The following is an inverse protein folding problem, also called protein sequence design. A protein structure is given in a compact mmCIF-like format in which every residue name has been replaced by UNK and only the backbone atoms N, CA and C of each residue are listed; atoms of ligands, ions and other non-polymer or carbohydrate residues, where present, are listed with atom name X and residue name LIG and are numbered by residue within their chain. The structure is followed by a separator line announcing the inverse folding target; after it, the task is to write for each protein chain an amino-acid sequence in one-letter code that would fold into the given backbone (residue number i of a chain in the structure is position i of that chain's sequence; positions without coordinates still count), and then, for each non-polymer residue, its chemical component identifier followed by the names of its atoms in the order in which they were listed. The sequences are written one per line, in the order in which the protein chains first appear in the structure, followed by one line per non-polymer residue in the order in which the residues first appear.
data_IF_732445329769
#
_entry.id   IF_732445329769
#
_cell.length_a   1.000
_cell.length_b   1.000
_cell.length_c   1.000
_cell.angle_alpha   90.00
_cell.angle_beta   90.00
_cell.angle_gamma   90.00
#
_symmetry.space_group_name_H-M   'P 1'
#
loop_
_entity.id
_entity.type
_entity.pdbx_description
1 polymer ?
#
# COMPACT_ATOMS: atom_id res chain seq x y z
N UNK A 1 11.80 -14.31 9.94
CA UNK A 1 11.30 -13.44 10.12
C UNK A 1 10.74 -12.26 9.06
N UNK A 2 12.24 -11.71 8.52
CA UNK A 2 11.60 -10.64 7.43
C UNK A 2 10.67 -11.13 6.77
N UNK A 3 10.69 -12.23 6.09
CA UNK A 3 9.20 -12.96 4.85
C UNK A 3 8.17 -12.70 5.85
N UNK A 4 8.00 -12.89 7.14
CA UNK A 4 6.47 -12.71 7.86
C UNK A 4 6.24 -11.58 7.71
N UNK A 5 7.43 -10.28 7.38
CA UNK A 5 6.65 -8.95 7.76
C UNK A 5 6.13 -8.60 6.16
N UNK A 6 6.59 -9.17 5.46
CA UNK A 6 5.86 -9.25 3.93
C UNK A 6 4.61 -9.92 3.76
N UNK A 7 4.38 -11.04 4.31
CA UNK A 7 3.91 -12.28 4.10
C UNK A 7 2.07 -11.97 5.32
N UNK A 8 2.89 -11.55 6.26
CA UNK A 8 1.34 -11.37 7.07
C UNK A 8 0.72 -9.62 6.98
N UNK A 9 1.72 -8.66 6.15
CA UNK A 9 0.61 -7.55 5.61
C UNK A 9 -0.27 -7.91 4.88
N UNK A 10 -0.11 -8.97 4.41
CA UNK A 10 -1.28 -9.74 3.47
C UNK A 10 -2.97 -9.29 4.10
N UNK A 11 -2.79 -10.05 5.07
CA UNK A 11 -3.66 -10.23 6.16
C UNK A 11 -4.34 -9.76 7.09
N UNK A 12 -3.03 -9.30 8.15
CA UNK A 12 -2.25 -8.74 9.27
C UNK A 12 -2.30 -7.15 9.04
N UNK A 13 -2.92 -6.69 7.72
CA UNK A 13 -2.50 -5.38 7.40
C UNK A 13 -1.11 -4.93 7.43
N UNK A 14 -1.09 -3.80 8.49
CA UNK A 14 -0.34 -2.51 9.07
C UNK A 14 -0.06 -3.35 10.68
N UNK A 15 -0.73 -3.76 11.30
CA UNK A 15 -0.41 -4.13 12.39
C UNK A 15 0.67 -5.32 12.87
N UNK A 16 0.57 -6.42 11.77
CA UNK A 16 1.99 -7.38 11.55
C UNK A 16 3.32 -7.02 11.54
N UNK A 17 3.22 -6.32 10.24
CA UNK A 17 4.90 -5.59 10.24
C UNK A 17 5.49 -4.39 11.30
N UNK A 18 4.30 -3.32 11.96
CA UNK A 18 4.77 -2.81 13.30
C UNK A 18 5.00 -4.04 14.12
N UNK A 19 3.93 -4.86 14.93
CA UNK A 19 5.01 -5.63 15.82
C UNK A 19 5.97 -6.47 15.41
N UNK A 20 6.48 -7.17 14.39
CA UNK A 20 7.86 -7.57 13.89
C UNK A 20 9.07 -6.09 13.79
N UNK A 21 8.31 -5.26 13.10
CA UNK A 21 9.61 -4.09 13.38
C UNK A 21 9.70 -3.32 15.27
N UNK A 22 8.71 -3.30 16.01
CA UNK A 22 8.89 -3.09 17.70
C UNK A 22 9.87 -4.44 18.30
N UNK A 23 9.53 -5.68 17.76
CA UNK A 23 10.10 -6.77 18.87
C UNK A 23 11.85 -6.68 17.94
N UNK A 24 11.96 -6.76 16.87
CA UNK A 24 13.01 -7.29 15.91
C UNK A 24 13.94 -5.77 15.83
N UNK A 25 14.02 -4.93 16.51
CA UNK A 25 14.85 -3.42 16.58
C UNK A 25 15.99 -3.89 16.00
N UNK A 26 16.58 -4.59 17.50
CA UNK A 26 18.31 -5.07 17.20
C UNK A 26 18.50 -5.94 15.35
N UNK A 27 17.99 -6.73 14.96
CA UNK A 27 18.24 -7.07 13.81
C UNK A 27 18.31 -6.10 12.89
N UNK A 28 18.88 -5.50 11.90
CA UNK A 28 19.07 -4.23 10.91
C UNK A 28 17.95 -5.05 9.75
N UNK A 29 18.20 -6.52 9.13
CA UNK A 29 18.06 -6.82 8.33
C UNK A 29 16.64 -7.08 8.49
N UNK A 30 15.79 -7.58 9.65
CA UNK A 30 14.40 -7.54 9.69
C UNK A 30 13.38 -6.39 9.99
N UNK A 31 14.28 -5.21 10.55
CA UNK A 31 14.07 -4.05 11.03
C UNK A 31 13.60 -3.44 9.23
N UNK A 32 14.18 -3.32 8.94
CA UNK A 32 14.45 -3.38 7.04
C UNK A 32 13.31 -3.29 6.18
N UNK A 33 13.30 -4.82 6.47
CA UNK A 33 11.91 -5.36 5.45
C UNK A 33 10.46 -5.13 6.09
N UNK A 34 10.35 -4.95 7.48
CA UNK A 34 9.26 -4.86 8.33
C UNK A 34 9.08 -3.42 7.73
N UNK A 35 9.61 -2.38 7.95
CA UNK A 35 9.88 -0.56 7.60
C UNK A 35 9.04 -0.75 5.91
N UNK A 36 9.99 -1.61 5.73
CA UNK A 36 9.38 -1.46 4.00
C UNK A 36 7.97 -2.10 3.62
N UNK A 37 7.35 -3.15 4.65
CA UNK A 37 6.42 -3.14 4.64
C UNK A 37 5.30 -2.33 4.95
N UNK A 38 5.74 -2.00 6.24
CA UNK A 38 4.99 -0.65 6.59
C UNK A 38 4.55 0.46 5.90
N UNK A 39 5.33 0.72 5.13
CA UNK A 39 5.63 2.45 4.11
C UNK A 39 5.00 1.76 2.93
N UNK A 40 4.64 0.52 2.36
CA UNK A 40 4.40 0.03 1.20
C UNK A 40 2.78 -0.01 1.62
N UNK A 41 2.30 -0.43 3.19
CA UNK A 41 1.31 -0.18 3.43
C UNK A 41 0.46 1.40 3.95
N UNK A 42 1.38 2.12 4.47
CA UNK A 42 1.11 3.10 4.21
C UNK A 42 0.12 3.97 2.75
N UNK A 43 1.37 3.31 2.08
CA UNK A 43 0.95 3.85 0.39
C UNK A 43 0.10 3.57 0.12
N UNK A 44 -0.34 2.48 0.41
CA UNK A 44 -1.76 1.77 0.12
C UNK A 44 -3.26 2.34 0.54
N UNK A 45 -2.78 2.42 1.99
CA UNK A 45 -3.82 3.21 2.74
C UNK A 45 -4.27 5.01 1.98
N UNK A 46 -3.30 5.44 1.66
CA UNK A 46 -2.69 6.50 0.89
C UNK A 46 -3.65 6.68 -0.55
N UNK A 47 -3.43 6.10 -1.40
CA UNK A 47 -3.88 5.52 -2.48
C UNK A 47 -5.60 4.99 -2.52
N UNK A 48 -5.70 4.45 -2.02
CA UNK A 48 -7.32 4.11 -1.55
C UNK A 48 -8.53 5.17 -0.86
N UNK A 49 -7.29 6.41 -0.11
CA UNK A 49 -8.21 7.49 0.48
C UNK A 49 -8.21 8.51 -0.49
N UNK A 50 -7.22 8.48 -1.23
CA UNK A 50 -7.04 9.70 -2.71
C UNK A 50 -8.18 9.14 -3.94
N UNK A 51 -8.44 7.62 -4.01
CA UNK A 51 -9.27 6.91 -4.39
C UNK A 51 -11.23 7.29 -4.31
N UNK A 52 -11.03 6.80 -3.12
CA UNK A 52 -11.93 7.65 -2.11
C UNK A 52 -12.89 8.90 -2.10
N UNK A 53 -11.69 9.82 -2.03
CA UNK A 53 -12.10 11.14 -2.12
C UNK A 53 -12.67 11.60 -3.67
N UNK A 54 -11.82 11.34 -4.53
CA UNK A 54 -11.82 11.18 -6.12
C UNK A 54 -13.50 10.88 -6.18
N UNK A 55 -13.41 9.38 -6.03
CA UNK A 55 -15.10 9.29 -6.39
C UNK A 55 -15.89 9.71 -6.16
N UNK A 56 -16.08 10.00 -4.48
CA UNK A 56 -17.01 11.15 -4.14
C UNK A 56 -17.47 12.49 -4.14
N UNK A 57 -15.94 13.15 -5.04
CA UNK A 57 -16.36 14.27 -5.61
C UNK A 57 -16.88 13.99 -7.04
N UNK A 58 -16.59 12.99 -7.84
CA UNK A 58 -17.13 12.90 -8.91
C UNK A 58 -18.87 12.62 -8.90
N UNK A 59 -19.43 11.35 -7.50
CA UNK A 59 -20.77 11.41 -7.66
C UNK A 59 -21.47 12.55 -7.05
N UNK A 60 -20.46 13.68 -6.17
CA UNK A 60 -21.51 14.56 -6.08
C UNK A 60 -21.47 15.97 -7.24
N UNK A 61 -20.69 15.80 -8.12
CA UNK A 61 -20.66 16.40 -8.94
C UNK A 61 -21.76 16.33 -9.80
N UNK A 62 -21.54 14.64 -10.46
CA UNK A 62 -22.60 14.15 -11.16
C UNK A 62 -23.62 14.70 -10.70
N UNK A 63 -24.28 13.99 -9.60
CA UNK A 63 -25.62 14.54 -8.74
C UNK A 63 -25.61 15.74 -9.30
N UNK A 64 -25.47 17.08 -8.68
CA UNK A 64 -25.20 18.42 -8.47
C UNK A 64 -25.72 19.00 -10.18
N UNK A 65 -24.33 18.60 -11.24
CA UNK A 65 -24.90 18.82 -12.65
C UNK A 65 -26.20 18.47 -12.67
N UNK A 66 -26.57 16.86 -12.53
CA UNK A 66 -28.00 16.40 -13.28
C UNK A 66 -29.11 17.34 -12.68
N UNK A 67 -29.26 17.48 -11.80
CA UNK A 67 -30.05 18.79 -10.86
C UNK A 67 -29.98 20.01 -11.54
N UNK A 68 -29.31 20.88 -11.67
CA UNK A 68 -29.33 21.59 -12.32
C UNK A 68 -29.39 21.67 -13.92
N UNK A 69 -29.18 20.75 -14.64
CA UNK A 69 -29.47 20.36 -15.88
C UNK A 69 -31.41 19.70 -15.91
N UNK A 70 -32.11 19.58 -15.26
CA UNK A 70 -33.14 19.39 -15.21
C UNK A 70 -33.10 18.03 -15.57
N UNK A 71 -32.32 16.98 -15.86
CA UNK A 71 -32.68 15.47 -16.49
C UNK A 71 -32.41 14.53 -15.37
N UNK A 72 -33.50 14.05 -15.34
CA UNK A 72 -33.96 13.37 -14.74
C UNK A 72 -33.77 11.75 -14.71
N UNK A 73 -33.51 11.36 -16.43
CA UNK A 73 -33.51 9.92 -16.86
C UNK A 73 -31.93 9.85 -16.77
N UNK A 74 -30.97 10.32 -16.58
CA UNK A 74 -29.68 10.13 -16.06
C UNK A 74 -29.52 8.99 -15.12
N UNK A 75 -28.66 7.54 -15.16
CA UNK A 75 -28.42 6.59 -14.33
C UNK A 75 -28.20 7.57 -13.29
N UNK A 76 -28.64 6.67 -11.85
CA UNK A 76 -27.59 7.02 -10.44
C UNK A 76 -26.16 7.28 -10.92
N UNK A 77 -25.42 8.59 -10.67
CA UNK A 77 -23.89 8.41 -10.66
C UNK A 77 -23.42 7.42 -9.96
N UNK A 78 -23.76 6.49 -8.98
CA UNK A 78 -23.26 6.07 -7.87
C UNK A 78 -23.02 4.73 -8.78
N UNK A 79 -24.04 4.25 -9.76
CA UNK A 79 -24.00 2.70 -10.29
C UNK A 79 -22.83 2.88 -11.23
N UNK A 80 -22.96 3.96 -11.80
CA UNK A 80 -21.56 4.42 -12.80
C UNK A 80 -20.27 4.40 -12.51
N UNK A 81 -20.58 4.93 -11.17
CA UNK A 81 -18.39 5.03 -10.30
C UNK A 81 -18.46 3.98 -9.23
N UNK A 82 -19.38 3.34 -9.20
CA UNK A 82 -19.12 2.02 -7.95
C UNK A 82 -18.31 0.83 -8.89
N UNK A 83 -18.31 0.68 -10.10
CA UNK A 83 -17.46 -0.57 -10.65
C UNK A 83 -15.91 0.13 -10.31
N UNK A 84 -15.98 1.37 -11.22
CA UNK A 84 -14.65 1.50 -11.61
C UNK A 84 -13.88 1.86 -10.12
N UNK A 85 -14.48 2.10 -9.22
CA UNK A 85 -13.64 1.85 -7.64
C UNK A 85 -13.58 1.00 -7.07
N UNK A 86 -14.23 -0.22 -7.62
CA UNK A 86 -13.98 -1.52 -7.22
C UNK A 86 -12.87 -1.85 -8.05
N UNK A 87 -12.50 -1.80 -9.04
CA UNK A 87 -11.46 -1.96 -10.42
C UNK A 87 -10.19 -1.32 -9.44
N UNK A 88 -10.44 -0.28 -9.34
CA UNK A 88 -9.33 0.80 -8.43
C UNK A 88 -8.24 -0.04 -7.67
N UNK A 89 -9.09 -0.41 -6.16
CA UNK A 89 -9.11 -1.34 -5.82
C UNK A 89 -8.50 -2.35 -5.74
N UNK A 90 -9.05 -2.85 -6.21
CA UNK A 90 -8.71 -4.66 -6.66
C UNK A 90 -7.22 -4.31 -7.54
N UNK A 91 -7.49 -3.61 -8.36
CA UNK A 91 -5.54 -3.45 -9.24
C UNK A 91 -4.64 -3.04 -8.29
N UNK A 92 -5.06 -1.65 -7.24
CA UNK A 92 -3.84 -1.12 -5.97
C UNK A 92 -3.78 -2.74 -5.31
N UNK A 93 -5.04 -3.30 -4.53
CA UNK A 93 -4.43 -4.63 -3.75
C UNK A 93 -3.60 -5.97 -4.53
N UNK A 94 -4.53 -5.97 -6.07
CA UNK A 94 -3.49 -7.12 -6.21
C UNK A 94 -2.32 -6.69 -6.71
N UNK A 95 -1.71 -5.19 -6.35
CA UNK A 95 -0.48 -4.70 -6.89
C UNK A 95 0.77 -5.05 -5.64
N UNK A 96 0.12 -4.76 -4.33
CA UNK A 96 0.68 -4.56 -3.58
C UNK A 96 1.17 -5.78 -3.18
N UNK A 97 -0.44 -7.13 -3.78
CA UNK A 97 0.42 -8.23 -2.83
C UNK A 97 1.24 -9.13 -3.63
N UNK A 98 1.61 -8.87 -4.79
CA UNK A 98 2.33 -9.28 -5.85
C UNK A 98 3.90 -9.00 -5.33
N UNK A 99 3.67 -7.44 -4.78
CA UNK A 99 5.02 -6.86 -4.35
C UNK A 99 5.56 -7.68 -3.21
N UNK A 100 4.37 -8.08 -2.18
CA UNK A 100 4.60 -8.55 -0.84
C UNK A 100 5.25 -10.11 -1.27
N UNK A 101 4.69 -10.97 -1.78
CA UNK A 101 5.80 -12.16 -2.54
C UNK A 101 6.25 -11.88 -2.84
N UNK A 102 6.84 -11.21 -4.16
CA UNK A 102 8.09 -10.80 -4.50
C UNK A 102 9.05 -10.93 -3.45
N UNK A 103 8.95 -9.90 -2.80
CA UNK A 103 10.38 -9.22 -1.71
C UNK A 103 10.21 -9.99 -0.64
N UNK A 104 8.83 -10.79 -0.15
CA UNK A 104 9.21 -11.88 0.71
C UNK A 104 9.59 -12.93 0.48
N UNK A 105 9.64 -13.54 -0.49
CA UNK A 105 10.92 -14.26 -1.00
C UNK A 105 12.17 -14.23 -1.25
N UNK A 106 12.31 -12.84 -1.51
CA UNK A 106 14.11 -12.48 -1.65
C UNK A 106 13.94 -12.23 -0.29
N UNK A 107 13.16 -11.60 0.90
CA UNK A 107 13.30 -11.35 2.14
C UNK A 107 13.76 -12.62 3.12
N UNK A 108 12.87 -13.76 2.47
CA UNK A 108 13.41 -15.25 2.78
C UNK A 108 14.69 -15.71 2.73
N UNK A 109 15.27 -15.44 1.30
CA UNK A 109 16.61 -15.57 0.82
C UNK A 109 17.69 -15.29 1.32
N UNK A 110 17.48 -14.27 2.66
CA UNK A 110 18.59 -13.37 3.05
C UNK A 110 18.86 -11.95 1.83
N UNK A 111 18.22 -12.07 1.00
CA UNK A 111 18.08 -10.80 0.05
C UNK A 111 18.11 -9.48 0.56
N UNK A 112 18.45 -8.42 0.57
CA UNK A 112 18.52 -6.93 1.21
C UNK A 112 17.95 -6.26 -0.21
N UNK A 113 16.64 -7.07 -0.68
CA UNK A 113 15.69 -6.58 -1.66
C UNK A 113 14.67 -5.49 -1.52
N UNK A 114 15.03 -4.32 -2.12
CA UNK A 114 14.86 -2.96 -1.85
C UNK A 114 13.29 -2.62 -2.87
N UNK A 115 12.29 -1.93 -2.09
CA UNK A 115 11.44 -1.75 -2.73
C UNK A 115 11.65 -0.43 -3.51
N UNK A 116 11.53 -0.43 -4.86
CA UNK A 116 11.29 1.07 -5.62
C UNK A 116 10.63 2.32 -4.72
N UNK A 117 11.61 3.56 -4.95
CA UNK A 117 11.25 4.49 -3.73
C UNK A 117 10.99 3.86 -2.17
N UNK A 118 10.47 3.05 -1.98
CA UNK A 118 10.42 2.87 -0.39
C UNK A 118 11.24 2.05 0.44
N UNK A 119 12.05 1.91 -0.08
CA UNK A 119 13.29 1.19 0.27
C UNK A 119 14.46 1.90 0.34
N UNK A 120 14.70 3.09 -0.43
CA UNK A 120 15.70 4.33 -0.16
C UNK A 120 15.25 5.22 1.04
N UNK A 121 14.05 5.36 1.28
CA UNK A 121 13.09 5.91 2.33
C UNK A 121 13.53 4.66 3.87
N UNK A 122 13.27 3.63 3.54
CA UNK A 122 13.65 3.02 4.52
C UNK A 122 14.63 3.12 5.33
N UNK A 123 15.89 2.77 4.21
CA UNK A 123 17.36 2.94 4.50
C UNK A 123 17.40 4.48 5.13
N UNK A 124 16.86 5.35 4.56
CA UNK A 124 17.49 6.53 5.25
C UNK A 124 16.75 6.62 7.22
N UNK A 125 15.36 6.37 6.93
CA UNK A 125 14.76 6.20 8.57
C UNK A 125 15.72 5.61 9.17
N UNK A 126 16.32 4.39 8.95
CA UNK A 126 17.08 3.58 10.08
C UNK A 126 18.52 3.62 9.74
N UNK A 127 18.96 4.74 9.05
CA UNK A 127 20.87 5.40 9.03
C UNK A 127 21.83 3.78 8.54
N UNK A 128 20.99 3.46 7.26
CA UNK A 128 21.62 2.34 6.97
C UNK A 128 22.82 3.06 5.20
N UNK A 129 23.65 2.31 5.22
CA UNK A 129 24.64 3.08 4.14
C UNK A 129 23.76 2.44 2.63
N UNK A 130 23.61 2.92 1.94
CA UNK A 130 23.37 2.83 0.37
C UNK A 130 24.02 1.53 0.02
N UNK A 131 23.98 0.34 -0.47
CA UNK A 131 24.14 -0.34 -1.33
C UNK A 131 24.75 -1.95 -0.17
N UNK A 132 25.32 -1.43 0.77
CA UNK A 132 26.01 -2.00 1.74
C UNK A 132 24.95 -3.50 2.79
N UNK A 133 25.88 -4.26 2.97
CA UNK A 133 25.12 -5.10 3.94
C UNK A 133 25.85 -4.40 5.26
N UNK A 134 24.80 -3.87 6.29
CA UNK A 134 25.43 -3.32 7.58
C UNK A 134 25.93 -4.51 8.25
N UNK A 135 27.57 -3.96 8.46
CA UNK A 135 28.47 -5.01 9.37
C UNK A 135 27.75 -4.94 10.67
#
# INVERSE_FOLDING_TARGET
MAILAHMLQIVGLWIAPLIIFVIKRESRFVSFHALQALLLQVLYLLLIGLGVVFWFGAVVLTMVSSHASGNSSSPPAFFIFMPMLWLDWMSIWGAMVVIAIVYGVKAGRGEWAEYPFLGRLARRILKLRPGGAPE
#
